data_IF_258832329952
#
_entry.id   IF_258832329952
#
_cell.length_a   1.000
_cell.length_b   1.000
_cell.length_c   1.000
_cell.angle_alpha   90.00
_cell.angle_beta   90.00
_cell.angle_gamma   90.00
#
_symmetry.space_group_name_H-M   'P 1'
#
loop_
_entity.id
_entity.type
_entity.pdbx_description
1 polymer ?
#
# COMPACT_ATOMS: atom_id res chain seq x y z
N UNK A 1 -22.86 24.02 25.18
CA UNK A 1 -22.14 23.07 24.69
C UNK A 1 -20.34 24.13 24.05
N UNK A 2 -19.54 23.72 25.49
CA UNK A 2 -18.50 24.24 25.58
C UNK A 2 -17.67 23.84 24.85
N UNK A 3 -16.85 24.43 23.45
CA UNK A 3 -16.28 23.53 22.37
C UNK A 3 -14.65 24.68 23.38
N UNK A 4 -14.17 23.43 24.34
CA UNK A 4 -12.43 23.95 24.60
C UNK A 4 -11.64 24.51 23.48
N UNK A 5 -11.88 25.60 23.15
CA UNK A 5 -10.64 25.89 22.19
C UNK A 5 -9.12 26.14 23.14
N UNK A 6 -7.67 25.10 23.02
CA UNK A 6 -6.60 25.70 23.59
C UNK A 6 -6.11 26.19 22.16
N UNK A 7 -5.63 27.24 22.16
CA UNK A 7 -4.63 27.90 21.56
C UNK A 7 -3.29 27.43 22.05
N UNK A 8 -2.28 27.10 20.96
CA UNK A 8 -1.20 26.28 21.56
C UNK A 8 -0.19 27.09 22.13
N UNK A 9 -0.59 28.13 22.91
CA UNK A 9 0.60 28.88 23.79
C UNK A 9 0.31 28.38 25.79
N UNK A 10 1.52 27.81 25.48
CA UNK A 10 2.47 27.46 27.02
C UNK A 10 1.70 26.42 27.84
N UNK A 11 2.55 25.28 28.07
CA UNK A 11 2.94 24.64 29.03
C UNK A 11 4.05 23.51 28.90
N UNK A 12 4.70 24.48 30.48
CA UNK A 12 6.32 23.84 30.69
C UNK A 12 5.93 23.21 31.77
N UNK A 13 6.76 22.13 32.21
CA UNK A 13 7.33 21.13 33.04
C UNK A 13 6.28 19.95 34.03
N UNK A 14 6.40 18.84 33.89
CA UNK A 14 6.78 18.11 35.62
C UNK A 14 7.44 16.87 34.53
N UNK A 15 8.75 16.65 35.16
CA UNK A 15 9.08 15.01 34.95
C UNK A 15 8.93 14.12 36.20
N UNK A 16 8.33 13.11 35.74
CA UNK A 16 8.60 11.74 36.63
C UNK A 16 9.20 10.75 35.42
N UNK A 17 10.75 10.24 35.74
CA UNK A 17 11.15 9.39 35.20
C UNK A 17 10.36 7.93 36.31
N UNK A 18 10.39 6.88 35.36
CA UNK A 18 9.79 5.71 35.44
C UNK A 18 9.69 4.49 34.47
N UNK A 19 10.97 4.12 34.31
CA UNK A 19 11.02 2.42 33.65
C UNK A 19 10.92 1.24 34.54
N UNK A 20 9.89 0.61 33.29
CA UNK A 20 10.54 -0.83 33.76
C UNK A 20 8.99 -2.13 33.92
N UNK A 21 8.87 -2.54 32.42
CA UNK A 21 8.50 -4.18 32.72
C UNK A 21 8.72 -4.67 31.67
N UNK A 22 9.35 -5.88 31.26
CA UNK A 22 9.42 -6.96 30.41
C UNK A 22 7.96 -7.25 30.05
N UNK A 23 8.45 -7.94 28.73
CA UNK A 23 7.14 -9.11 28.06
C UNK A 23 7.62 -10.13 27.10
N UNK A 24 8.30 -11.07 27.51
CA UNK A 24 8.45 -12.06 26.98
C UNK A 24 7.09 -12.67 25.94
N UNK A 25 7.17 -13.45 24.62
CA UNK A 25 6.65 -14.08 24.21
C UNK A 25 7.04 -14.00 22.38
N UNK A 26 7.54 -15.32 22.34
CA UNK A 26 7.39 -16.38 21.94
C UNK A 26 6.90 -16.44 20.35
N UNK A 27 7.77 -16.90 19.43
CA UNK A 27 8.02 -17.72 18.18
C UNK A 27 7.24 -18.36 17.59
N UNK A 28 6.24 -18.11 16.05
CA UNK A 28 5.34 -18.94 15.67
C UNK A 28 5.47 -19.07 14.25
N UNK A 29 6.49 -19.34 13.79
CA UNK A 29 6.54 -18.98 12.01
C UNK A 29 5.66 -20.63 11.59
N UNK A 30 4.36 -19.72 11.15
CA UNK A 30 3.58 -20.79 10.25
C UNK A 30 3.59 -20.59 9.22
N UNK A 31 4.44 -21.85 8.23
CA UNK A 31 4.10 -22.55 7.30
C UNK A 31 3.42 -23.29 7.49
N UNK A 32 2.49 -22.35 6.55
CA UNK A 32 1.17 -23.75 5.95
C UNK A 32 1.44 -24.55 5.02
N UNK A 33 1.68 -25.53 5.54
CA UNK A 33 1.92 -26.68 3.81
C UNK A 33 0.69 -26.90 4.09
N UNK A 34 -0.41 -26.49 2.42
CA UNK A 34 -1.25 -27.10 2.02
C UNK A 34 -0.97 -28.46 1.76
N UNK A 35 -1.55 -29.93 2.21
CA UNK A 35 -1.61 -30.89 2.02
C UNK A 35 -3.41 -31.03 1.06
N UNK A 36 -2.87 -31.67 -0.01
CA UNK A 36 -4.50 -31.70 -0.74
C UNK A 36 -3.96 -33.00 -1.45
N UNK A 37 -5.70 -33.91 -0.51
CA UNK A 37 -5.56 -35.01 -0.91
C UNK A 37 -5.79 -35.50 -2.25
N UNK A 38 -5.05 -36.63 -2.24
CA UNK A 38 -5.32 -37.96 -3.71
C UNK A 38 -6.23 -38.25 -3.65
N UNK A 39 -7.14 -37.64 -4.80
CA UNK A 39 -8.31 -38.86 -5.50
C UNK A 39 -8.46 -38.18 -6.56
N UNK A 40 -7.54 -38.91 -7.72
CA UNK A 40 -8.11 -39.01 -9.04
C UNK A 40 -7.53 -39.49 -9.78
N UNK A 41 -7.18 -40.86 -10.61
CA UNK A 41 -6.10 -41.37 -10.66
C UNK A 41 -6.11 -41.39 -12.43
N UNK A 42 -4.79 -41.31 -13.25
CA UNK A 42 -4.65 -42.03 -14.42
C UNK A 42 -4.45 -41.12 -15.44
N UNK A 43 -3.91 -40.38 -16.15
CA UNK A 43 -3.07 -40.22 -17.39
C UNK A 43 -1.86 -39.85 -17.23
N UNK A 44 -0.90 -40.93 -16.90
CA UNK A 44 0.44 -41.44 -17.13
C UNK A 44 1.16 -40.75 -18.53
N UNK A 45 0.72 -39.42 -18.62
CA UNK A 45 1.83 -38.90 -19.55
C UNK A 45 2.89 -38.10 -18.75
N UNK A 46 4.14 -38.32 -19.48
CA UNK A 46 5.12 -37.75 -18.43
C UNK A 46 5.25 -36.45 -18.58
N UNK A 47 4.61 -35.89 -17.34
CA UNK A 47 4.71 -34.76 -16.75
C UNK A 47 6.15 -34.04 -16.30
N UNK A 48 7.10 -33.78 -16.69
CA UNK A 48 8.22 -33.02 -16.04
C UNK A 48 7.49 -31.42 -15.26
N UNK A 49 7.88 -31.64 -14.29
CA UNK A 49 7.59 -30.10 -13.52
C UNK A 49 8.05 -28.94 -14.39
N UNK A 50 6.39 -27.99 -14.78
CA UNK A 50 7.57 -26.60 -15.46
C UNK A 50 7.57 -26.65 -16.58
N UNK A 51 7.14 -26.93 -17.48
CA UNK A 51 7.01 -26.46 -19.38
C UNK A 51 7.18 -24.53 -19.06
N UNK A 52 8.20 -23.98 -20.07
CA UNK A 52 7.93 -22.73 -20.07
C UNK A 52 7.65 -22.64 -21.79
N UNK A 53 6.98 -21.53 -21.86
CA UNK A 53 7.07 -21.18 -23.51
C UNK A 53 7.17 -19.81 -23.48
N UNK A 54 8.21 -19.69 -24.90
CA UNK A 54 8.52 -18.32 -25.10
C UNK A 54 7.57 -17.79 -26.42
N UNK A 55 7.35 -16.85 -27.11
CA UNK A 55 6.82 -16.52 -28.20
C UNK A 55 7.62 -16.40 -28.72
N UNK A 56 7.28 -16.29 -30.32
CA UNK A 56 8.12 -16.75 -31.62
C UNK A 56 9.38 -15.80 -32.20
N UNK A 57 9.35 -14.35 -31.21
CA UNK A 57 10.09 -13.82 -30.89
C UNK A 57 11.20 -13.59 -29.92
N UNK A 58 10.86 -14.62 -28.88
CA UNK A 58 11.31 -14.48 -27.50
C UNK A 58 11.43 -13.18 -26.61
N UNK A 59 10.29 -12.70 -26.93
CA UNK A 59 10.33 -11.47 -26.05
C UNK A 59 10.19 -11.30 -24.52
N UNK A 60 9.40 -12.78 -24.42
CA UNK A 60 8.85 -12.95 -22.83
C UNK A 60 8.66 -14.27 -22.74
N UNK A 61 8.61 -14.99 -21.89
CA UNK A 61 8.65 -16.48 -20.84
C UNK A 61 7.45 -16.23 -20.24
N UNK A 62 6.32 -17.29 -20.48
CA UNK A 62 5.34 -17.87 -19.62
C UNK A 62 5.63 -19.23 -18.86
N UNK A 63 5.00 -19.87 -17.94
CA UNK A 63 4.97 -20.87 -17.23
C UNK A 63 4.07 -21.74 -17.12
N UNK A 64 3.79 -22.93 -17.32
CA UNK A 64 2.69 -23.46 -17.33
C UNK A 64 2.44 -23.73 -15.27
N UNK A 65 1.57 -23.72 -14.63
CA UNK A 65 1.25 -24.04 -13.40
C UNK A 65 0.52 -24.85 -13.02
N UNK A 66 0.36 -25.82 -12.26
CA UNK A 66 -0.41 -27.13 -12.47
C UNK A 66 -1.36 -27.15 -12.13
N UNK A 67 -2.32 -26.09 -11.28
CA UNK A 67 -3.14 -25.64 -11.19
C UNK A 67 -4.31 -25.19 -12.50
N UNK A 68 -3.59 -25.26 -13.36
CA UNK A 68 -4.33 -25.09 -14.65
C UNK A 68 -4.37 -23.61 -15.68
N UNK A 69 -2.91 -23.13 -15.58
CA UNK A 69 -2.76 -21.98 -15.70
C UNK A 69 -1.80 -20.99 -16.39
N UNK A 70 -1.47 -20.22 -16.91
CA UNK A 70 -0.07 -19.73 -17.15
C UNK A 70 0.17 -18.62 -16.06
N UNK A 71 1.31 -17.92 -16.08
CA UNK A 71 2.27 -17.16 -15.58
C UNK A 71 3.55 -16.55 -15.99
N UNK A 72 3.53 -14.85 -16.51
CA UNK A 72 4.23 -14.50 -17.58
C UNK A 72 5.70 -14.01 -16.09
N UNK A 73 6.80 -15.03 -16.68
CA UNK A 73 7.91 -14.81 -15.58
C UNK A 73 8.96 -13.78 -15.90
N UNK A 74 8.96 -13.51 -17.48
CA UNK A 74 9.67 -12.74 -17.69
C UNK A 74 9.47 -12.38 -19.23
N UNK A 75 9.83 -10.73 -19.18
CA UNK A 75 9.77 -10.11 -20.47
C UNK A 75 11.54 -9.71 -20.45
N UNK A 76 11.54 -10.68 -21.49
CA UNK A 76 13.17 -10.86 -22.27
C UNK A 76 13.71 -9.59 -22.87
N UNK A 77 12.64 -8.63 -23.86
CA UNK A 77 12.90 -7.73 -24.36
C UNK A 77 12.95 -6.22 -23.66
N UNK A 78 13.82 -6.10 -23.78
CA UNK A 78 14.54 -4.25 -22.76
C UNK A 78 14.00 -3.38 -23.75
N UNK A 79 13.48 -3.46 -25.29
CA UNK A 79 13.69 -2.25 -25.52
C UNK A 79 12.17 -1.92 -26.27
N UNK A 80 11.22 -2.92 -25.26
CA UNK A 80 9.79 -2.60 -25.40
C UNK A 80 9.24 -1.71 -24.89
N UNK A 81 8.54 -0.89 -25.10
CA UNK A 81 7.78 0.75 -25.07
C UNK A 81 6.15 0.64 -24.11
N UNK A 82 5.71 -0.53 -24.86
CA UNK A 82 4.48 -1.07 -24.62
C UNK A 82 4.63 -2.64 -24.24
N UNK A 83 3.33 -2.74 -23.63
CA UNK A 83 3.26 -4.42 -23.84
C UNK A 83 1.77 -4.56 -23.17
N UNK A 84 1.65 -5.46 -23.94
CA UNK A 84 0.06 -6.70 -23.47
C UNK A 84 0.19 -7.55 -23.14
N UNK A 85 0.09 -7.84 -21.88
CA UNK A 85 -0.22 -9.56 -21.28
C UNK A 85 -1.67 -9.76 -21.89
N UNK A 86 -1.02 -10.77 -22.77
CA UNK A 86 -2.18 -12.00 -23.33
C UNK A 86 -3.27 -12.46 -22.52
N UNK A 87 -4.47 -12.67 -22.54
CA UNK A 87 -5.71 -13.27 -21.51
C UNK A 87 -5.34 -14.64 -21.45
N UNK A 88 -4.59 -15.64 -22.90
CA UNK A 88 -4.63 -16.73 -22.77
C UNK A 88 -3.22 -17.36 -23.47
N UNK A 89 -2.97 -18.36 -23.24
CA UNK A 89 -1.92 -19.08 -24.43
C UNK A 89 -2.78 -20.15 -24.48
N UNK A 90 -2.33 -20.86 -26.15
CA UNK A 90 -2.36 -22.21 -26.31
C UNK A 90 -0.98 -22.73 -26.47
N UNK A 91 -1.14 -23.82 -26.05
CA UNK A 91 0.64 -25.07 -26.14
C UNK A 91 0.05 -25.56 -27.74
N UNK A 92 1.01 -25.29 -28.43
CA UNK A 92 0.73 -25.87 -30.15
C UNK A 92 0.99 -27.06 -29.78
N UNK A 93 1.60 -27.86 -29.04
CA UNK A 93 1.47 -29.54 -28.76
C UNK A 93 0.36 -30.01 -28.55
N UNK A 94 -0.38 -29.91 -27.72
CA UNK A 94 -1.62 -30.08 -27.11
C UNK A 94 -3.17 -29.83 -27.34
N UNK A 95 -2.80 -28.36 -28.23
CA UNK A 95 -4.33 -27.97 -28.77
C UNK A 95 -4.49 -27.34 -27.65
N UNK A 96 -3.98 -27.33 -26.67
CA UNK A 96 -4.88 -26.86 -25.27
C UNK A 96 -4.61 -25.22 -25.16
N UNK A 97 -5.75 -24.53 -24.45
CA UNK A 97 -5.44 -23.04 -24.00
C UNK A 97 -5.58 -22.82 -22.42
N UNK A 98 -4.93 -22.36 -22.07
CA UNK A 98 -4.83 -21.65 -21.01
C UNK A 98 -4.94 -20.10 -20.74
N UNK A 99 -5.68 -19.96 -19.37
CA UNK A 99 -5.78 -18.27 -19.20
C UNK A 99 -4.55 -17.81 -18.36
N UNK A 100 -3.86 -16.83 -18.70
CA UNK A 100 -2.64 -15.99 -18.34
C UNK A 100 -3.45 -15.57 -16.49
N UNK A 101 -2.86 -16.06 -15.62
CA UNK A 101 -3.49 -15.34 -14.26
C UNK A 101 -2.38 -14.73 -13.92
N UNK A 102 -1.31 -14.62 -13.82
CA UNK A 102 -0.24 -14.03 -12.82
C UNK A 102 0.65 -13.96 -13.29
N UNK A 103 1.38 -12.53 -13.09
CA UNK A 103 2.22 -12.21 -13.38
C UNK A 103 3.07 -12.13 -12.31
N UNK A 104 4.37 -12.90 -12.71
CA UNK A 104 4.82 -13.38 -11.76
C UNK A 104 5.99 -12.56 -11.21
N UNK A 105 7.02 -12.94 -9.95
CA UNK A 105 7.70 -12.35 -9.18
C UNK A 105 8.81 -11.64 -10.26
N UNK A 106 9.09 -10.98 -10.24
CA UNK A 106 10.57 -9.97 -11.30
C UNK A 106 9.86 -10.00 -12.68
N UNK A 107 8.72 -9.89 -13.49
CA UNK A 107 9.02 -10.54 -14.23
C UNK A 107 8.87 -9.26 -15.35
N UNK A 108 8.72 -7.98 -14.79
CA UNK A 108 9.57 -7.22 -15.72
C UNK A 108 10.15 -6.36 -14.93
N UNK A 109 11.08 -6.41 -13.39
CA UNK A 109 11.65 -5.29 -13.37
C UNK A 109 12.63 -4.89 -13.77
N UNK A 110 12.66 -3.62 -13.36
CA UNK A 110 13.98 -2.97 -13.97
C UNK A 110 13.71 -2.78 -15.46
N UNK A 111 12.56 -2.70 -16.34
CA UNK A 111 12.23 -2.32 -17.81
C UNK A 111 12.45 -0.67 -17.84
N UNK A 112 13.43 -0.44 -18.42
CA UNK A 112 13.37 0.89 -18.24
C UNK A 112 13.12 1.96 -19.71
N UNK A 113 12.57 1.07 -20.31
CA UNK A 113 11.69 1.58 -21.62
C UNK A 113 10.55 1.15 -21.86
N UNK A 114 10.18 0.28 -20.79
CA UNK A 114 9.01 0.48 -20.79
C UNK A 114 7.62 1.56 -20.33
N UNK A 115 6.96 2.07 -21.35
CA UNK A 115 5.90 2.81 -20.75
C UNK A 115 4.57 2.72 -20.34
N UNK A 116 3.94 1.59 -21.04
CA UNK A 116 2.36 1.12 -20.86
C UNK A 116 2.31 -0.13 -20.95
N UNK A 117 1.67 -0.82 -19.68
CA UNK A 117 1.02 -2.37 -19.74
C UNK A 117 -0.19 -2.22 -19.49
N UNK A 118 -0.30 -2.83 -20.52
CA UNK A 118 -2.00 -3.62 -20.70
C UNK A 118 -1.87 -4.90 -19.63
N UNK A 119 -2.66 -4.69 -18.83
CA UNK A 119 -3.07 -6.29 -18.06
C UNK A 119 -4.75 -6.66 -18.20
N UNK A 120 -4.76 -8.24 -18.70
CA UNK A 120 -6.46 -8.65 -18.97
C UNK A 120 -6.89 -9.01 -18.09
N UNK A 121 -7.86 -8.82 -18.21
CA UNK A 121 -9.16 -9.21 -16.68
C UNK A 121 -8.87 -10.77 -16.08
N UNK A 122 -8.45 -11.70 -17.05
CA UNK A 122 -8.00 -13.02 -16.43
C UNK A 122 -7.18 -12.95 -15.28
N UNK A 123 -5.72 -11.96 -15.18
CA UNK A 123 -5.02 -11.89 -14.00
C UNK A 123 -5.40 -11.66 -12.57
N UNK A 124 -4.88 -12.23 -11.73
CA UNK A 124 -5.93 -12.34 -11.05
C UNK A 124 -4.34 -12.07 -10.10
N UNK A 125 -3.84 -11.94 -10.24
CA UNK A 125 -2.14 -11.82 -9.53
C UNK A 125 -1.18 -10.69 -9.82
N UNK A 126 -0.83 -9.55 -9.65
CA UNK A 126 0.80 -8.99 -9.85
C UNK A 126 1.81 -9.64 -8.67
N UNK A 127 2.68 -10.07 -8.59
CA UNK A 127 3.96 -10.56 -7.94
C UNK A 127 4.86 -9.71 -7.59
N UNK A 128 5.53 -9.70 -6.59
CA UNK A 128 6.86 -9.38 -5.34
C UNK A 128 7.76 -8.85 -6.73
N UNK A 129 7.73 -7.46 -6.76
CA UNK A 129 8.63 -7.00 -7.14
C UNK A 129 7.89 -7.04 -8.92
N UNK A 130 7.22 -7.19 -9.66
CA UNK A 130 7.03 -7.56 -10.61
C UNK A 130 7.47 -6.58 -11.66
N UNK A 131 6.47 -5.17 -11.56
CA UNK A 131 7.41 -4.04 -12.39
C UNK A 131 8.04 -3.09 -11.59
N UNK A 132 8.77 -3.59 -10.51
CA UNK A 132 9.94 -2.61 -9.61
C UNK A 132 11.05 -1.97 -10.39
N UNK A 133 11.37 -1.09 -10.23
CA UNK A 133 12.20 -0.17 -11.06
C UNK A 133 11.86 0.09 -12.59
N UNK A 134 11.05 0.06 -12.61
CA UNK A 134 10.07 0.37 -14.34
C UNK A 134 10.24 1.78 -14.25
N UNK A 135 11.05 2.85 -14.25
CA UNK A 135 11.28 4.01 -14.36
C UNK A 135 10.77 5.17 -15.34
N UNK A 136 10.24 4.55 -16.24
CA UNK A 136 9.43 4.82 -17.49
C UNK A 136 8.61 4.57 -17.85
N UNK A 137 7.70 3.55 -16.42
CA UNK A 137 6.53 3.41 -16.68
C UNK A 137 5.59 4.66 -16.55
N UNK A 138 4.85 4.78 -17.43
CA UNK A 138 3.61 6.20 -17.11
C UNK A 138 2.30 5.25 -17.24
N UNK A 139 1.82 4.20 -17.45
CA UNK A 139 0.50 3.94 -17.90
C UNK A 139 0.54 1.98 -17.43
N UNK A 140 -0.26 1.95 -16.41
CA UNK A 140 -0.96 0.61 -16.20
C UNK A 140 -2.37 0.91 -16.77
N UNK A 141 -3.28 -0.27 -17.27
CA UNK A 141 -4.65 -0.54 -17.49
C UNK A 141 -4.83 -1.99 -17.73
N UNK A 142 -6.54 -1.93 -17.27
CA UNK A 142 -6.60 -3.28 -17.88
C UNK A 142 -6.99 -4.00 -16.41
N UNK A 143 -6.62 -3.87 -15.43
CA UNK A 143 -6.48 -4.79 -13.96
C UNK A 143 -7.86 -4.73 -13.31
N UNK A 144 -8.97 -4.93 -14.22
CA UNK A 144 -10.28 -5.49 -13.43
C UNK A 144 -10.02 -6.63 -12.79
N UNK A 145 -9.60 -7.84 -13.41
CA UNK A 145 -9.22 -8.98 -12.48
C UNK A 145 -8.34 -9.41 -11.56
N UNK A 146 -7.48 -8.34 -11.14
CA UNK A 146 -6.50 -8.30 -10.35
C UNK A 146 -6.80 -7.89 -8.72
N UNK A 147 -6.99 -9.40 -7.72
CA UNK A 147 -7.37 -9.23 -6.68
C UNK A 147 -6.26 -8.90 -5.47
N UNK A 148 -4.90 -9.07 -6.36
CA UNK A 148 -3.45 -9.08 -5.00
C UNK A 148 -2.41 -8.13 -6.23
N UNK A 149 -2.05 -7.18 -5.38
CA UNK A 149 -1.21 -6.27 -5.70
C UNK A 149 0.15 -6.85 -4.53
N UNK A 150 1.22 -7.21 -4.91
CA UNK A 150 2.12 -7.68 -4.06
C UNK A 150 3.12 -6.76 -3.57
N UNK A 151 4.31 -7.13 -2.63
CA UNK A 151 4.79 -6.20 -2.09
C UNK A 151 6.39 -5.93 -3.21
N UNK A 152 6.51 -4.42 -2.92
CA UNK A 152 7.58 -3.79 -4.40
C UNK A 152 6.98 -3.80 -5.77
N UNK A 153 5.21 -4.39 -6.01
CA UNK A 153 5.06 -4.57 -7.38
C UNK A 153 5.29 -3.17 -7.87
N UNK A 154 4.90 -2.12 -7.85
CA UNK A 154 5.12 -0.72 -8.64
C UNK A 154 6.53 0.13 -7.50
N UNK A 155 7.31 -0.46 -6.81
CA UNK A 155 8.38 0.19 -6.35
C UNK A 155 9.09 1.06 -7.48
N UNK A 156 9.62 2.40 -7.41
CA UNK A 156 10.38 3.06 -7.88
C UNK A 156 9.89 3.43 -9.92
N UNK A 157 8.48 3.21 -9.57
CA UNK A 157 7.90 3.31 -11.38
C UNK A 157 7.80 5.00 -11.21
N UNK A 158 9.03 5.57 -11.55
CA UNK A 158 9.38 7.23 -11.41
C UNK A 158 8.51 7.86 -11.99
N UNK A 159 7.96 7.38 -13.18
CA UNK A 159 7.03 7.78 -14.55
C UNK A 159 5.67 7.88 -14.08
N UNK A 160 5.19 6.85 -13.42
CA UNK A 160 3.85 6.46 -12.93
C UNK A 160 3.00 7.52 -12.34
N UNK A 161 2.27 8.36 -13.83
CA UNK A 161 1.37 9.67 -13.03
C UNK A 161 -0.20 9.03 -11.96
N UNK A 162 -1.05 8.30 -12.77
CA UNK A 162 -1.99 7.59 -11.84
C UNK A 162 -2.05 6.35 -11.81
N UNK A 163 -2.51 5.70 -10.95
CA UNK A 163 -3.28 4.35 -11.62
C UNK A 163 -4.20 3.90 -10.41
N UNK A 164 -5.53 3.53 -11.33
CA UNK A 164 -7.12 2.78 -11.31
C UNK A 164 -7.12 1.75 -10.41
N UNK A 165 -6.76 1.36 -8.95
CA UNK A 165 -6.56 -0.06 -8.60
C UNK A 165 -7.92 -0.76 -8.18
N UNK A 166 -8.00 -1.65 -8.90
CA UNK A 166 -9.81 -2.50 -9.52
C UNK A 166 -10.51 -2.58 -7.67
N UNK A 167 -11.73 -2.56 -8.02
CA UNK A 167 -13.23 -2.53 -7.04
C UNK A 167 -12.75 -3.85 -6.81
N UNK A 168 -12.18 -5.29 -7.27
CA UNK A 168 -11.92 -6.11 -6.62
C UNK A 168 -10.57 -6.27 -5.89
N UNK A 169 -9.86 -5.65 -5.85
CA UNK A 169 -8.62 -5.73 -4.70
C UNK A 169 -9.03 -6.10 -3.66
N UNK A 170 -8.33 -7.17 -3.07
CA UNK A 170 -8.36 -7.49 -1.67
C UNK A 170 -6.92 -7.33 -1.00
N UNK A 171 -5.70 -7.55 -2.01
CA UNK A 171 -4.47 -7.41 -1.28
C UNK A 171 -3.77 -6.47 -1.79
N UNK A 172 -3.01 -5.68 -0.70
CA UNK A 172 -2.18 -4.56 -1.14
C UNK A 172 -0.66 -4.74 -0.59
N UNK A 173 0.43 -5.26 -0.74
CA UNK A 173 1.84 -5.31 -0.29
C UNK A 173 2.21 -4.21 0.44
N UNK A 174 3.53 -4.47 0.92
CA UNK A 174 4.34 -3.29 1.72
C UNK A 174 5.37 -3.07 0.35
N UNK A 175 4.89 -1.40 0.65
CA UNK A 175 5.87 -0.58 -0.56
C UNK A 175 5.36 -0.66 -2.11
N UNK A 176 3.97 -1.18 -2.08
CA UNK A 176 3.61 -1.66 -3.15
C UNK A 176 3.80 -0.20 -4.68
N UNK A 177 3.85 0.76 -3.96
CA UNK A 177 3.59 1.94 -4.75
C UNK A 177 4.75 2.99 -4.30
N UNK A 178 5.73 2.94 -3.55
CA UNK A 178 6.75 3.84 -2.76
C UNK A 178 7.81 4.07 -3.60
N UNK A 179 8.14 5.38 -3.74
CA UNK A 179 9.15 6.01 -4.81
C UNK A 179 8.51 6.34 -5.93
N UNK A 180 7.18 6.37 -6.37
CA UNK A 180 6.33 6.96 -7.51
C UNK A 180 6.50 8.13 -7.47
N UNK A 181 7.71 8.96 -7.97
CA UNK A 181 7.83 9.81 -8.01
C UNK A 181 7.07 11.05 -8.62
N UNK A 182 5.93 10.13 -9.76
CA UNK A 182 5.23 11.20 -10.39
C UNK A 182 4.19 10.99 -9.92
N UNK A 183 3.41 10.33 -9.12
CA UNK A 183 2.12 9.84 -8.80
C UNK A 183 1.37 10.85 -7.54
N UNK A 184 0.25 11.28 -8.55
CA UNK A 184 -0.31 12.64 -8.03
C UNK A 184 -1.29 12.36 -7.22
N UNK A 185 -1.94 10.94 -7.06
CA UNK A 185 -3.28 10.97 -6.75
C UNK A 185 -3.18 9.32 -6.76
N UNK A 186 -3.73 8.85 -5.24
CA UNK A 186 -4.26 7.32 -5.18
C UNK A 186 -5.49 7.05 -4.57
N UNK A 187 -5.92 6.56 -4.90
CA UNK A 187 -7.52 6.00 -4.36
C UNK A 187 -7.28 4.63 -3.68
N UNK A 188 -7.58 3.68 -2.50
CA UNK A 188 -7.79 2.76 -1.89
C UNK A 188 -8.69 2.16 -2.33
N UNK A 189 -9.27 0.71 -2.72
CA UNK A 189 -10.38 0.59 -3.23
C UNK A 189 -10.91 -0.15 -1.44
N UNK A 190 -12.33 0.11 -1.41
CA UNK A 190 -13.30 -0.40 -0.01
C UNK A 190 -13.32 -1.70 0.17
N UNK A 191 -12.83 -2.54 -0.84
CA UNK A 191 -12.78 -4.12 -1.10
C UNK A 191 -11.22 -4.32 -0.61
N UNK A 192 -10.22 -3.28 0.09
CA UNK A 192 -8.93 -3.80 0.62
C UNK A 192 -9.20 -4.49 1.71
N UNK A 193 -8.75 -5.66 2.27
CA UNK A 193 -8.98 -6.24 3.68
C UNK A 193 -7.26 -6.28 4.17
N UNK A 194 -6.18 -6.25 3.25
CA UNK A 194 -4.64 -6.74 3.63
C UNK A 194 -4.24 -5.84 3.10
N UNK A 195 -3.22 -4.70 3.81
CA UNK A 195 -2.58 -3.70 3.42
C UNK A 195 -1.14 -3.57 4.19
N UNK A 196 -0.24 -3.36 3.18
CA UNK A 196 1.26 -3.54 3.72
C UNK A 196 1.72 -2.13 4.57
N UNK A 197 2.88 -1.76 4.85
CA UNK A 197 3.39 -1.10 5.48
C UNK A 197 3.81 0.09 4.04
N UNK A 198 4.31 1.40 4.12
CA UNK A 198 4.98 1.90 3.39
C UNK A 198 4.19 1.79 1.44
N UNK A 199 3.12 2.08 1.26
CA UNK A 199 2.27 1.61 0.69
C UNK A 199 2.69 2.70 -0.51
N UNK A 200 2.42 3.43 -0.18
CA UNK A 200 2.93 4.96 -1.33
C UNK A 200 4.21 5.88 -0.47
N UNK A 201 4.91 5.52 0.47
CA UNK A 201 5.63 5.73 0.80
C UNK A 201 6.89 7.05 -0.05
N UNK A 202 7.46 8.06 0.04
CA UNK A 202 8.45 8.69 -0.78
C UNK A 202 7.62 9.44 -2.43
N UNK A 203 6.81 9.77 -2.41
CA UNK A 203 5.82 9.73 -3.58
C UNK A 203 5.99 11.74 -3.50
N UNK A 204 7.02 12.37 -3.96
CA UNK A 204 7.17 13.99 -3.46
C UNK A 204 6.14 14.49 -4.27
N UNK A 205 4.99 13.96 -5.71
CA UNK A 205 4.24 14.57 -6.17
C UNK A 205 3.16 14.27 -5.47
N UNK A 206 2.78 13.29 -4.75
CA UNK A 206 1.45 12.64 -4.33
C UNK A 206 0.32 13.96 -3.43
N UNK A 207 -0.60 14.34 -3.82
CA UNK A 207 -1.23 15.63 -3.58
C UNK A 207 -2.30 15.14 -2.46
N UNK A 208 -3.23 14.40 -3.10
CA UNK A 208 -4.29 13.49 -2.55
C UNK A 208 -3.93 11.74 -2.04
N UNK A 209 -4.75 11.26 -1.11
CA UNK A 209 -5.28 10.03 -1.16
C UNK A 209 -6.81 9.88 -0.58
N UNK A 210 -7.55 9.00 -0.86
CA UNK A 210 -8.49 8.58 -1.06
C UNK A 210 -8.98 7.50 -0.36
N UNK A 211 -9.13 7.09 0.85
CA UNK A 211 -9.78 5.62 1.65
C UNK A 211 -10.93 5.81 1.24
N UNK A 212 -11.37 4.69 0.41
CA UNK A 212 -13.14 4.37 0.24
C UNK A 212 -13.43 3.77 1.58
N UNK A 213 -14.81 3.66 1.85
CA UNK A 213 -15.58 3.27 2.30
C UNK A 213 -15.56 1.46 2.16
N UNK A 214 -15.00 0.98 3.57
CA UNK A 214 -14.93 -0.17 3.78
C UNK A 214 -13.07 -0.66 4.21
N UNK A 215 -12.29 0.26 4.33
CA UNK A 215 -11.38 0.35 4.76
C UNK A 215 -11.23 0.67 5.99
N UNK A 216 -10.71 -0.58 6.82
CA UNK A 216 -11.26 -0.59 8.38
C UNK A 216 -9.53 -0.03 9.39
N UNK A 217 -8.69 -0.21 8.59
CA UNK A 217 -7.64 -0.05 9.33
C UNK A 217 -6.11 0.80 8.34
N UNK A 218 -6.06 1.46 8.37
CA UNK A 218 -4.43 2.71 7.63
C UNK A 218 -3.27 2.08 8.50
N UNK A 219 -2.32 1.17 7.63
CA UNK A 219 -1.25 0.84 8.14
C UNK A 219 -0.17 1.80 8.56
N UNK A 220 1.04 1.28 9.17
CA UNK A 220 1.65 2.05 9.64
C UNK A 220 2.87 2.51 8.19
N UNK A 221 3.31 3.76 8.46
CA UNK A 221 4.29 4.35 7.42
C UNK A 221 3.65 4.48 5.72
N UNK A 222 2.59 4.34 5.65
CA UNK A 222 1.06 4.39 4.66
C UNK A 222 1.95 5.13 3.42
N UNK A 223 1.69 6.72 4.11
CA UNK A 223 2.44 7.74 3.22
C UNK A 223 3.54 8.22 3.85
N UNK A 224 4.60 7.97 4.18
CA UNK A 224 5.60 8.44 4.83
C UNK A 224 6.43 9.36 3.87
N UNK A 225 7.34 10.51 4.66
CA UNK A 225 7.86 11.33 3.31
C UNK A 225 7.29 12.17 2.46
N UNK A 226 5.94 12.01 2.46
CA UNK A 226 5.25 12.64 1.41
C UNK A 226 4.97 14.17 1.37
N UNK A 227 5.91 15.10 1.42
CA UNK A 227 6.08 15.97 1.85
C UNK A 227 4.59 16.94 0.86
N UNK A 228 4.06 16.50 -0.13
CA UNK A 228 3.47 17.60 -1.00
C UNK A 228 2.00 16.82 -0.88
N UNK A 229 1.32 15.81 0.54
CA UNK A 229 0.22 15.75 0.53
C UNK A 229 -0.21 16.65 1.46
N UNK A 230 -1.15 16.99 0.71
CA UNK A 230 -2.21 18.07 1.27
C UNK A 230 -3.71 17.92 1.28
N UNK A 231 -4.15 16.43 1.21
CA UNK A 231 -5.52 15.88 1.53
C UNK A 231 -5.34 14.67 1.86
N UNK A 232 -6.19 14.00 2.80
CA UNK A 232 -6.32 12.97 3.02
C UNK A 232 -7.50 12.58 3.63
N UNK A 233 -8.41 11.96 2.55
CA UNK A 233 -9.84 11.39 2.98
C UNK A 233 -9.94 9.93 3.39
N UNK A 234 -10.44 9.92 4.78
CA UNK A 234 -10.30 8.95 5.84
C UNK A 234 -11.81 8.15 5.81
N UNK A 235 -12.51 7.17 5.66
CA UNK A 235 -13.46 6.88 5.62
C UNK A 235 -14.09 6.30 7.17
N UNK A 236 -15.59 6.54 7.10
CA UNK A 236 -16.61 6.16 8.78
C UNK A 236 -16.38 4.81 8.76
N UNK A 237 -15.71 3.70 8.04
CA UNK A 237 -15.11 2.79 8.63
C UNK A 237 -14.15 2.05 8.73
N UNK A 238 -13.11 3.46 9.19
CA UNK A 238 -11.60 3.35 9.91
C UNK A 238 -11.98 3.05 11.49
N UNK A 239 -11.11 2.31 12.02
CA UNK A 239 -10.91 1.71 13.05
C UNK A 239 -9.62 2.66 13.89
N UNK A 240 -8.66 2.14 13.02
CA UNK A 240 -7.19 2.47 13.26
C UNK A 240 -6.18 3.13 12.24
N UNK A 241 -5.46 4.00 12.36
CA UNK A 241 -4.35 4.47 12.30
C UNK A 241 -2.79 4.28 12.37
N UNK A 242 -2.32 3.63 11.65
CA UNK A 242 -0.74 2.73 12.24
C UNK A 242 0.19 4.23 12.12
N UNK A 243 1.02 4.03 12.72
CA UNK A 243 2.66 5.05 13.47
C UNK A 243 3.38 5.33 12.06
N UNK A 244 2.57 6.21 12.36
CA UNK A 244 3.60 7.43 11.65
C UNK A 244 3.19 7.03 9.89
N UNK A 245 1.77 6.88 9.81
CA UNK A 245 1.01 7.09 8.50
C UNK A 245 1.29 7.90 7.40
N UNK A 246 1.02 9.62 8.02
CA UNK A 246 1.48 10.65 7.41
C UNK A 246 2.56 11.58 8.20
N UNK A 247 3.64 10.98 8.56
CA UNK A 247 4.87 11.72 8.93
C UNK A 247 5.52 12.01 7.66
N UNK A 248 5.95 13.66 7.73
CA UNK A 248 6.56 14.22 7.20
C UNK A 248 5.48 14.50 5.89
N UNK A 249 4.07 14.80 5.66
CA UNK A 249 3.38 15.15 5.31
C UNK A 249 3.15 16.53 5.03
N UNK A 250 2.81 17.17 3.62
CA UNK A 250 2.23 18.66 3.70
C UNK A 250 0.27 19.03 4.14
N UNK A 251 0.29 18.04 4.55
CA UNK A 251 -1.09 18.04 5.07
C UNK A 251 -1.26 19.51 5.47
N UNK A 252 -2.34 20.39 5.79
CA UNK A 252 -2.68 21.50 6.19
C UNK A 252 -3.73 21.43 7.36
N UNK A 253 -4.62 20.56 6.72
CA UNK A 253 -6.06 20.29 7.95
C UNK A 253 -6.09 18.68 8.17
N UNK A 254 -6.40 17.75 8.89
CA UNK A 254 -7.00 16.47 8.87
C UNK A 254 -7.93 16.72 10.18
N UNK A 255 -9.58 15.96 9.37
CA UNK A 255 -9.90 15.69 10.38
C UNK A 255 -10.17 14.15 10.31
N UNK A 256 -10.08 13.69 11.87
CA UNK A 256 -10.32 11.85 11.91
C UNK A 256 -11.57 11.60 12.20
N UNK A 257 -11.76 10.76 11.70
CA UNK A 257 -13.57 10.44 11.96
C UNK A 257 -13.98 9.77 13.69
N UNK A 258 -14.91 10.46 13.94
CA UNK A 258 -15.13 9.65 15.25
C UNK A 258 -15.13 8.14 15.74
N UNK A 259 -15.37 7.37 14.58
CA UNK A 259 -15.41 6.03 14.36
C UNK A 259 -13.84 5.77 14.34
N UNK A 260 -12.80 6.15 14.73
CA UNK A 260 -11.03 5.62 14.48
C UNK A 260 -11.46 5.58 16.19
N UNK A 261 -10.75 4.56 16.73
CA UNK A 261 -10.67 4.61 18.23
C UNK A 261 -9.22 4.34 18.51
N UNK A 262 -8.45 3.79 17.44
CA UNK A 262 -6.91 4.32 17.81
C UNK A 262 -5.93 4.87 16.59
N UNK A 263 -5.60 5.68 17.06
CA UNK A 263 -4.14 6.74 16.13
C UNK A 263 -2.78 6.72 17.15
N UNK A 264 -2.23 5.72 16.44
CA UNK A 264 -0.71 5.28 16.68
C UNK A 264 0.09 6.41 16.73
N UNK A 265 1.42 6.07 17.44
CA UNK A 265 2.47 7.10 17.79
C UNK A 265 3.13 8.16 16.18
N UNK A 266 3.39 9.43 16.49
CA UNK A 266 3.98 9.66 15.23
C UNK A 266 3.14 10.03 14.23
N UNK A 267 2.11 9.70 14.00
CA UNK A 267 1.28 9.37 12.52
C UNK A 267 0.96 10.90 11.60
N UNK A 268 0.71 12.34 12.28
CA UNK A 268 1.38 13.70 11.59
C UNK A 268 2.56 14.03 12.18
N UNK A 269 3.74 13.26 12.71
CA UNK A 269 5.15 13.58 13.06
C UNK A 269 5.66 14.50 11.69
N UNK A 270 6.15 15.66 11.84
CA UNK A 270 6.49 16.68 10.85
C UNK A 270 5.91 16.93 9.82
N UNK A 271 4.63 17.05 9.89
CA UNK A 271 3.52 18.24 9.20
C UNK A 271 3.68 19.57 9.48
N UNK A 272 4.50 20.04 8.65
CA UNK A 272 4.77 21.61 8.80
C UNK A 272 4.21 22.44 8.28
N UNK A 273 3.15 21.85 7.72
CA UNK A 273 2.08 22.30 6.89
C UNK A 273 0.95 22.57 7.80
N UNK A 274 0.54 21.93 8.85
CA UNK A 274 -0.50 21.43 9.12
C UNK A 274 -1.07 22.36 10.32
N UNK A 275 -2.15 22.96 9.98
CA UNK A 275 -2.72 24.33 10.63
C UNK A 275 -3.83 24.24 11.45
N UNK A 276 -4.77 22.89 11.20
CA UNK A 276 -5.73 22.50 12.28
C UNK A 276 -5.68 21.17 12.05
N UNK A 277 -6.24 20.55 13.38
CA UNK A 277 -6.55 19.40 13.49
C UNK A 277 -8.11 19.05 14.28
N UNK A 278 -8.68 18.45 13.70
CA UNK A 278 -9.75 17.85 14.96
C UNK A 278 -9.57 16.08 14.90
N UNK A 279 -9.64 16.36 16.54
CA UNK A 279 -9.67 14.60 17.01
C UNK A 279 -10.75 13.87 16.93
N UNK A 280 -10.89 12.24 16.80
CA UNK A 280 -11.79 11.60 16.90
C UNK A 280 -12.12 11.31 18.04
N UNK A 281 -13.83 11.65 18.40
CA UNK A 281 -14.10 11.52 19.84
C UNK A 281 -14.05 9.43 20.04
N UNK A 282 -13.69 9.16 19.23
CA UNK A 282 -13.55 7.43 19.51
C UNK A 282 -12.34 7.22 20.41
N UNK A 283 -11.24 8.13 20.15
CA UNK A 283 -10.11 7.88 20.80
C UNK A 283 -9.84 8.60 22.26
N UNK A 284 -9.27 7.86 23.41
CA UNK A 284 -8.96 8.19 24.78
C UNK A 284 -7.86 8.67 25.29
N UNK A 285 -7.14 8.67 24.15
CA UNK A 285 -5.15 8.94 24.15
C UNK A 285 -4.79 9.68 22.91
N UNK A 286 -4.10 10.61 23.25
CA UNK A 286 -3.42 11.10 21.87
C UNK A 286 -1.56 11.02 22.38
N UNK A 287 -1.49 9.85 21.52
CA UNK A 287 -0.02 9.21 21.53
C UNK A 287 0.85 10.03 21.68
N UNK A 288 2.36 9.64 21.93
CA UNK A 288 3.93 9.95 21.88
C UNK A 288 4.12 10.54 20.01
N UNK A 289 4.38 11.86 19.91
CA UNK A 289 4.70 12.27 18.45
C UNK A 289 4.18 12.52 18.01
N UNK A 290 2.83 12.21 18.14
CA UNK A 290 1.40 12.21 17.10
C UNK A 290 1.19 13.84 16.35
N UNK A 291 1.89 14.67 16.56
CA UNK A 291 1.72 15.97 15.97
C UNK A 291 3.31 16.62 16.68
N UNK A 292 4.48 16.22 16.55
CA UNK A 292 5.51 16.37 16.77
C UNK A 292 5.93 17.09 15.78
N UNK A 293 6.53 18.43 16.17
CA UNK A 293 6.94 19.41 14.73
C UNK A 293 6.15 19.84 13.58
N UNK A 294 4.52 19.89 14.34
CA UNK A 294 3.84 20.73 13.71
C UNK A 294 3.85 22.10 13.63
N UNK A 295 5.14 23.08 13.58
CA UNK A 295 5.31 23.92 13.76
C UNK A 295 4.05 25.21 12.98
N UNK A 296 3.36 24.67 12.14
CA UNK A 296 2.60 26.05 11.90
C UNK A 296 1.01 25.67 12.97
N UNK A 297 0.91 24.26 13.41
CA UNK A 297 -0.46 24.12 14.12
C UNK A 297 -0.88 25.19 14.82
N UNK A 298 -2.05 25.79 14.80
CA UNK A 298 -2.94 26.91 15.31
C UNK A 298 -4.08 26.22 16.11
N UNK A 299 -4.89 25.19 15.74
CA UNK A 299 -5.83 25.41 16.21
C UNK A 299 -5.88 23.03 16.51
N UNK A 300 -5.91 22.89 17.38
CA UNK A 300 -6.31 21.37 18.08
C UNK A 300 -7.87 21.60 18.83
N UNK A 301 -9.09 20.72 18.19
CA UNK A 301 -10.03 20.30 18.43
C UNK A 301 -10.54 18.89 19.23
N UNK A 302 -10.13 18.86 20.67
CA UNK A 302 -9.63 17.66 21.54
C UNK A 302 -11.36 17.59 21.89
N UNK A 303 -11.87 15.85 21.40
CA UNK A 303 -12.97 15.80 22.29
C UNK A 303 -13.23 15.72 23.44
N UNK A 304 -13.95 15.26 24.11
CA UNK A 304 -13.80 15.09 25.77
C UNK A 304 -13.81 13.79 25.94
N UNK A 305 -13.56 12.82 24.88
CA UNK A 305 -13.35 11.40 25.50
C UNK A 305 -11.90 11.32 25.31
N UNK A 306 -11.49 12.24 25.30
CA UNK A 306 -9.50 12.36 25.04
C UNK A 306 -9.10 12.87 26.54
N UNK A 307 -8.50 11.40 27.88
CA UNK A 307 -8.31 11.55 28.92
C UNK A 307 -6.73 11.49 29.22
N UNK A 308 -5.87 11.24 28.11
CA UNK A 308 -4.15 11.12 28.42
C UNK A 308 -3.80 12.01 26.84
N UNK A 309 -3.05 12.93 27.23
CA UNK A 309 -2.34 13.58 26.50
C UNK A 309 -0.55 12.81 26.56
N UNK A 310 0.22 12.02 25.60
CA UNK A 310 1.34 12.50 25.79
C UNK A 310 2.00 13.27 25.96
N UNK A 311 3.10 13.57 26.61
CA UNK A 311 3.84 14.86 26.90
C UNK A 311 4.61 14.96 25.78
N UNK A 312 5.06 14.49 24.66
CA UNK A 312 5.49 14.77 23.14
C UNK A 312 4.76 14.64 22.33
N UNK A 313 3.03 14.66 22.57
CA UNK A 313 2.17 14.75 21.53
C UNK A 313 2.69 16.00 20.63
N UNK A 314 2.76 17.16 21.31
CA UNK A 314 2.61 18.51 20.82
C UNK A 314 4.01 19.02 20.50
N UNK A 315 5.49 18.06 20.53
CA UNK A 315 6.30 18.67 20.80
C UNK A 315 7.14 19.24 19.99
N UNK A 316 7.67 19.99 20.04
CA UNK A 316 8.19 21.48 18.86
C UNK A 316 6.66 21.53 18.10
N UNK A 317 5.52 22.05 18.50
CA UNK A 317 4.86 22.90 17.87
C UNK A 317 4.89 24.49 18.29
N UNK A 318 5.11 25.36 17.31
CA UNK A 318 5.51 26.66 17.56
C UNK A 318 4.33 27.71 17.31
N UNK A 319 3.49 27.93 16.24
CA UNK A 319 2.38 28.62 16.15
C UNK A 319 1.03 29.35 17.00
#
# INVERSE_FOLDING_TARGET
>A
MNKKRIAAGALAFVLVFGIGAPVLEQTGVLTSDFSVSAADADVKVGWKPTRYYQDAEGNYTFQYVQAGYMQIISLDNDELTEFEVPSEITDEKSGLTFPVEVIYKEAFQGKKNLKKVTIPSTVNRIGVNAFSNCTALEEVVGMEGVTTISDDAFVSCESLKTITLPQGLTNLGNEAFSHCSALTELTIPGSVTLMGSYVASGCPELKSITFEEGITNIPSFFAYLDSNLEKVSIPSTCKSIGMGAFSYSGLVAIEIPDNVTRVDNEVFNNCKRLTSVKLSSGCDIVNMNTFSDCSALEEVIIPDSIKIISNTAFSFCTA
#
